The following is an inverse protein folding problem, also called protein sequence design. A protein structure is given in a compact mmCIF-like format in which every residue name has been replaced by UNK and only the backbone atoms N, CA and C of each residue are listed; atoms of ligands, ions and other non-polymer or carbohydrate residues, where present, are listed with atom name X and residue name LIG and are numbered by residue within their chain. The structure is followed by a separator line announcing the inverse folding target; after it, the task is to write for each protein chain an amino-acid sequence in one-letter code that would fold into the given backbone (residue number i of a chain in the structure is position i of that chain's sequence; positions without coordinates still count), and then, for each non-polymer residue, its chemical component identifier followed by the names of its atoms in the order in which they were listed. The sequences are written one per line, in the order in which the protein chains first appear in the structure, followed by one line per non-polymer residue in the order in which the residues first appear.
data_IF_870539287788
#
_entry.id   IF_870539287788
#
_cell.length_a   1.000
_cell.length_b   1.000
_cell.length_c   1.000
_cell.angle_alpha   90.00
_cell.angle_beta   90.00
_cell.angle_gamma   90.00
#
_symmetry.space_group_name_H-M   'P 1'
#
loop_
_entity.id
_entity.type
_entity.pdbx_description
1 polymer ?
#
# COMPACT_ATOMS: atom_id res chain seq x y z
N UNK A 1 -9.26 29.82 -4.42
CA UNK A 1 -11.28 29.23 -4.53
C UNK A 1 -11.20 27.93 -4.21
N UNK A 2 -11.29 27.20 -3.57
CA UNK A 2 -12.57 26.46 -2.26
C UNK A 2 -13.50 26.01 -3.40
N UNK A 3 -13.20 24.96 -4.33
CA UNK A 3 -14.65 23.99 -4.50
C UNK A 3 -15.20 23.14 -3.35
N UNK A 4 -13.94 22.93 -2.64
CA UNK A 4 -14.40 21.66 -1.71
C UNK A 4 -15.11 22.07 -0.06
N UNK A 5 -15.70 23.04 -0.21
CA UNK A 5 -16.71 23.59 1.06
C UNK A 5 -18.02 23.84 0.81
N UNK A 6 -18.36 22.69 -0.47
CA UNK A 6 -19.70 23.10 -0.80
C UNK A 6 -20.45 21.93 -0.95
N UNK A 7 -20.12 21.28 -0.91
CA UNK A 7 -20.39 19.79 -0.21
C UNK A 7 -21.08 19.21 1.39
N UNK A 8 -22.18 19.26 1.29
CA UNK A 8 -23.28 19.13 2.08
C UNK A 8 -22.81 17.66 2.22
N UNK A 9 -21.73 16.95 3.43
CA UNK A 9 -21.36 15.61 3.32
C UNK A 9 -22.58 15.05 3.97
N UNK A 10 -23.07 14.32 2.96
CA UNK A 10 -24.24 13.19 3.82
C UNK A 10 -23.86 12.70 4.58
N UNK A 11 -24.75 12.64 5.72
CA UNK A 11 -24.01 11.99 6.67
C UNK A 11 -24.09 9.97 6.54
N UNK A 12 -23.22 9.53 7.16
CA UNK A 12 -23.36 7.90 6.31
C UNK A 12 -24.29 7.51 7.29
N UNK A 13 -25.09 6.62 6.37
CA UNK A 13 -26.20 5.72 7.24
C UNK A 13 -26.10 5.10 7.95
N UNK A 14 -27.22 4.60 8.89
CA UNK A 14 -27.12 3.57 9.69
C UNK A 14 -25.78 2.22 8.69
N UNK A 15 -25.40 1.74 9.35
CA UNK A 15 -24.07 0.47 8.81
C UNK A 15 -25.65 -0.71 9.67
N UNK A 16 -24.88 -1.54 8.66
CA UNK A 16 -25.52 -3.03 9.04
C UNK A 16 -24.25 -3.89 9.98
N UNK A 17 -24.56 -4.28 10.96
CA UNK A 17 -22.88 -4.66 11.55
C UNK A 17 -23.51 -6.11 11.91
N UNK A 18 -22.39 -6.88 12.25
CA UNK A 18 -22.71 -8.32 12.47
C UNK A 18 -23.56 -8.59 13.61
N UNK A 19 -23.67 -7.19 14.93
CA UNK A 19 -24.27 -7.19 15.88
C UNK A 19 -25.52 -6.74 15.69
N UNK A 20 -25.80 -6.06 14.66
CA UNK A 20 -27.33 -5.25 13.76
C UNK A 20 -27.10 -4.33 13.44
N UNK A 21 -27.84 -3.26 13.71
CA UNK A 21 -27.89 -2.11 12.42
C UNK A 21 -26.99 -0.85 13.81
N UNK A 22 -25.80 -0.11 13.27
CA UNK A 22 -25.83 0.85 14.26
C UNK A 22 -25.49 2.32 13.45
N UNK A 23 -25.64 3.05 14.58
CA UNK A 23 -26.10 4.48 14.34
C UNK A 23 -25.35 5.74 14.88
N UNK A 24 -23.72 5.67 16.16
CA UNK A 24 -23.04 6.37 16.07
C UNK A 24 -21.77 6.03 15.21
N UNK A 25 -21.44 7.37 15.21
CA UNK A 25 -19.98 6.99 14.71
C UNK A 25 -18.76 6.07 14.33
N UNK A 26 -18.35 5.89 16.14
CA UNK A 26 -17.77 4.77 17.05
C UNK A 26 -18.68 3.55 16.51
N UNK A 27 -19.56 3.01 16.69
CA UNK A 27 -19.81 1.65 16.32
C UNK A 27 -19.99 1.38 14.68
N UNK A 28 -20.06 2.55 14.23
CA UNK A 28 -19.89 2.31 12.64
C UNK A 28 -18.52 2.25 12.26
N UNK A 29 -17.33 3.01 12.59
CA UNK A 29 -15.83 2.80 12.60
C UNK A 29 -15.45 0.98 13.35
N UNK A 30 -16.20 0.37 14.33
CA UNK A 30 -15.95 -0.69 14.55
C UNK A 30 -16.39 -1.49 13.63
N UNK A 31 -17.90 -1.37 12.95
CA UNK A 31 -18.52 -2.21 12.12
C UNK A 31 -17.24 -2.34 10.70
N UNK A 32 -17.23 -1.03 10.29
CA UNK A 32 -16.42 -1.17 9.39
C UNK A 32 -14.88 -1.90 9.31
N UNK A 33 -13.93 -1.64 10.90
CA UNK A 33 -12.96 -2.60 11.20
C UNK A 33 -13.16 -4.15 11.08
N UNK A 34 -14.28 -4.79 11.59
CA UNK A 34 -14.91 -5.85 11.86
C UNK A 34 -15.22 -6.23 10.34
N UNK A 35 -15.23 -5.88 9.36
CA UNK A 35 -15.68 -5.81 7.72
C UNK A 35 -14.22 -6.22 7.16
N UNK A 36 -13.01 -5.55 7.43
CA UNK A 36 -11.93 -5.24 6.64
C UNK A 36 -11.10 -6.20 7.85
N UNK A 37 -11.61 -6.74 8.58
CA UNK A 37 -10.37 -8.07 9.48
C UNK A 37 -11.20 -9.03 8.18
N UNK A 38 -12.05 -9.52 8.53
CA UNK A 38 -12.93 -10.32 7.72
C UNK A 38 -12.15 -10.50 6.24
N UNK A 39 -12.09 -9.21 5.30
CA UNK A 39 -11.56 -9.31 4.48
C UNK A 39 -10.39 -9.31 4.08
N UNK A 40 -9.55 -9.26 4.93
CA UNK A 40 -8.29 -9.53 4.98
C UNK A 40 -7.73 -10.54 5.59
N UNK A 41 -8.40 -11.65 5.93
CA UNK A 41 -8.26 -12.96 6.33
C UNK A 41 -7.50 -13.80 5.14
N UNK A 42 -6.70 -15.10 4.97
CA UNK A 42 -6.23 -16.05 4.32
C UNK A 42 -7.38 -16.30 3.76
N UNK A 43 -7.66 -16.65 2.28
CA UNK A 43 -8.40 -17.56 2.48
C UNK A 43 -7.82 -19.15 1.57
N UNK A 44 -8.35 -19.66 2.83
CA UNK A 44 -7.64 -21.25 2.71
C UNK A 44 -9.02 -22.38 1.67
N UNK A 45 -10.18 -21.36 1.45
CA UNK A 45 -11.07 -22.34 0.55
C UNK A 45 -10.68 -22.97 -0.38
N UNK A 46 -9.60 -22.58 -1.20
CA UNK A 46 -9.13 -23.24 -2.59
C UNK A 46 -7.88 -22.96 -2.49
N UNK A 47 -7.41 -23.26 -1.55
CA UNK A 47 -5.41 -23.15 -1.79
C UNK A 47 -5.14 -24.76 -2.49
N UNK A 48 -4.06 -24.66 -2.97
CA UNK A 48 -3.36 -25.89 -3.27
C UNK A 48 -2.48 -26.15 -2.55
N UNK A 49 -2.48 -26.92 -1.53
CA UNK A 49 -1.25 -27.36 -0.31
C UNK A 49 -0.08 -27.58 -0.45
N UNK A 50 0.35 -28.44 -1.99
CA UNK A 50 1.40 -28.40 -2.71
C UNK A 50 2.13 -27.24 -3.05
N UNK A 51 1.44 -26.82 -3.90
CA UNK A 51 1.99 -25.52 -4.17
C UNK A 51 2.93 -24.06 -3.37
N UNK A 52 1.37 -24.27 -2.37
CA UNK A 52 1.93 -23.20 -1.03
C UNK A 52 3.28 -23.58 -0.71
N UNK A 53 3.73 -24.90 -0.24
CA UNK A 53 4.45 -25.53 0.36
C UNK A 53 5.99 -25.25 -0.24
N UNK A 54 5.83 -25.80 -1.89
CA UNK A 54 6.79 -25.45 -2.76
C UNK A 54 7.19 -23.61 -2.56
N UNK A 55 6.40 -22.78 -2.68
CA UNK A 55 6.51 -21.26 -2.64
C UNK A 55 7.45 -21.07 -1.43
N UNK A 56 6.87 -21.62 -0.02
CA UNK A 56 7.55 -21.76 1.53
C UNK A 56 9.41 -22.11 1.63
N UNK A 57 9.09 -23.36 0.71
CA UNK A 57 10.27 -23.79 0.40
C UNK A 57 11.54 -22.47 -0.52
N UNK A 58 10.59 -22.46 -1.26
CA UNK A 58 11.85 -21.47 -1.99
C UNK A 58 11.93 -19.98 -1.47
N UNK A 59 10.92 -19.85 -0.89
CA UNK A 59 10.96 -18.61 0.37
C UNK A 59 12.29 -18.66 1.45
N UNK A 60 12.22 -19.97 1.98
CA UNK A 60 13.73 -20.09 3.21
C UNK A 60 14.91 -20.04 2.06
N UNK A 61 14.60 -20.54 0.87
CA UNK A 61 16.24 -20.95 0.09
C UNK A 61 16.88 -19.48 -0.16
N UNK A 62 15.43 -18.91 -0.42
CA UNK A 62 15.75 -17.33 -1.25
C UNK A 62 17.10 -16.58 0.19
N UNK A 63 16.22 -16.93 1.49
CA UNK A 63 16.71 -15.94 2.81
C UNK A 63 18.21 -16.65 3.14
N UNK A 64 17.87 -17.76 2.99
CA UNK A 64 19.54 -18.57 3.47
C UNK A 64 20.74 -18.51 2.21
N UNK A 65 20.17 -18.48 1.09
CA UNK A 65 21.78 -17.48 -0.26
C UNK A 65 21.52 -16.22 0.06
N UNK A 66 20.77 -15.44 1.03
CA UNK A 66 21.70 -13.95 1.00
C UNK A 66 22.40 -13.36 2.40
N UNK A 67 23.21 -13.02 2.04
CA UNK A 67 24.46 -12.54 3.29
C UNK A 67 23.47 -11.12 3.47
N UNK A 68 23.17 -11.17 5.29
CA UNK A 68 22.88 -9.25 5.38
C UNK A 68 23.98 -8.47 5.12
N UNK A 69 23.81 -7.99 4.15
CA UNK A 69 24.51 -6.77 3.65
C UNK A 69 23.68 -5.32 3.95
N UNK A 70 24.44 -4.76 4.41
CA UNK A 70 23.72 -3.55 5.12
C UNK A 70 22.78 -2.79 3.91
N UNK A 71 21.85 -2.26 4.17
CA UNK A 71 21.52 -1.32 2.71
C UNK A 71 21.54 0.15 2.59
N UNK A 72 22.23 0.15 1.43
CA UNK A 72 22.86 1.57 0.92
C UNK A 72 22.50 2.80 1.54
N UNK A 73 23.01 3.54 2.30
CA UNK A 73 22.32 5.28 2.94
C UNK A 73 21.85 5.69 1.74
N UNK A 74 20.69 6.58 1.70
CA UNK A 74 20.81 7.47 0.98
C UNK A 74 21.03 8.53 0.96
N UNK A 75 21.14 9.64 -0.15
CA UNK A 75 21.35 11.09 -0.42
C UNK A 75 20.25 12.12 -0.31
N UNK A 76 20.30 13.22 0.27
CA UNK A 76 19.32 14.35 0.10
C UNK A 76 19.09 14.78 -1.32
N UNK A 77 19.73 14.13 -2.03
CA UNK A 77 19.35 14.31 -3.49
C UNK A 77 18.51 13.51 -3.80
N UNK A 78 18.55 12.36 -3.26
CA UNK A 78 17.39 11.57 -3.70
C UNK A 78 16.34 11.27 -3.25
N UNK A 79 16.08 11.75 -1.66
CA UNK A 79 15.20 12.15 -0.81
C UNK A 79 14.03 13.89 -2.10
N UNK A 80 15.48 14.21 -2.69
CA UNK A 80 14.74 15.41 -3.31
C UNK A 80 13.96 14.78 -4.64
N UNK A 81 14.41 14.03 -5.24
CA UNK A 81 13.31 13.30 -6.43
C UNK A 81 12.52 12.97 -6.17
N UNK A 82 12.45 11.78 -4.61
CA UNK A 82 11.45 11.40 -4.27
C UNK A 82 10.12 12.49 -4.17
N UNK A 83 10.59 13.67 -3.60
CA UNK A 83 9.73 14.74 -3.31
C UNK A 83 8.92 15.27 -4.33
N UNK A 84 10.52 15.67 -5.52
CA UNK A 84 9.44 16.05 -6.84
C UNK A 84 8.31 15.13 -7.80
N UNK A 85 8.58 13.91 -7.29
CA UNK A 85 7.58 13.01 -7.60
C UNK A 85 6.11 13.31 -7.17
N UNK A 86 6.24 13.32 -5.63
CA UNK A 86 4.93 13.76 -5.04
C UNK A 86 3.76 14.43 -5.86
N UNK A 87 2.68 13.81 -5.75
CA UNK A 87 1.34 14.55 -6.12
C UNK A 87 0.78 15.49 -5.22
N UNK A 88 1.16 17.07 -5.66
CA UNK A 88 0.59 18.19 -5.00
C UNK A 88 -1.10 18.29 -4.10
N UNK A 89 -1.78 17.02 -4.33
CA UNK A 89 -3.33 17.30 -4.54
C UNK A 89 -3.62 16.42 -3.74
N UNK A 90 -3.02 15.02 -3.32
CA UNK A 90 -2.70 14.70 -2.13
C UNK A 90 -3.84 14.82 -1.11
N UNK A 91 -4.09 14.59 -0.18
CA UNK A 91 -4.91 14.38 1.35
C UNK A 91 -3.49 14.34 2.21
N UNK A 92 -2.95 15.19 2.94
CA UNK A 92 -2.54 14.61 4.16
C UNK A 92 -2.66 13.28 5.21
N UNK A 93 -1.89 12.98 5.39
CA UNK A 93 -2.16 12.03 6.91
C UNK A 93 -1.75 12.79 8.04
N UNK A 94 -2.42 11.85 9.48
CA UNK A 94 -2.26 12.61 10.66
C UNK A 94 -1.81 13.25 11.16
N UNK A 95 -0.25 13.49 10.33
CA UNK A 95 0.36 14.88 10.95
C UNK A 95 0.06 15.95 9.90
N UNK A 96 -0.50 15.86 8.97
CA UNK A 96 -1.81 17.04 8.30
C UNK A 96 -0.37 17.56 7.66
N UNK A 97 0.80 17.25 7.06
CA UNK A 97 2.04 17.68 6.10
C UNK A 97 1.46 17.28 4.96
N UNK A 98 1.19 18.56 4.17
CA UNK A 98 1.10 18.24 3.11
C UNK A 98 1.87 18.15 2.02
N UNK A 99 1.48 16.99 0.70
CA UNK A 99 2.73 17.21 -0.30
C UNK A 99 3.63 18.43 -1.02
N UNK A 100 2.11 19.13 -0.58
CA UNK A 100 2.78 21.26 -1.34
C UNK A 100 3.33 21.77 -0.36
N UNK A 101 3.64 21.06 0.89
CA UNK A 101 4.21 21.52 2.24
C UNK A 101 5.48 21.15 1.85
N UNK A 102 5.62 19.45 1.44
CA UNK A 102 6.93 18.83 1.63
C UNK A 102 7.29 19.51 0.53
N UNK A 103 7.27 19.56 -0.85
CA UNK A 103 7.38 19.91 -1.77
C UNK A 103 8.62 21.62 -1.93
N UNK A 104 7.99 22.77 -0.81
CA UNK A 104 8.22 24.23 -0.27
C UNK A 104 9.05 23.76 1.16
N UNK A 105 9.73 22.50 1.22
CA UNK A 105 10.11 22.43 2.39
C UNK A 105 11.61 23.28 2.70
N UNK A 106 12.23 23.66 3.51
CA UNK A 106 13.26 24.37 3.45
C UNK A 106 14.50 22.77 3.38
N UNK A 107 15.45 23.76 2.93
CA UNK A 107 16.90 22.37 3.04
C UNK A 107 17.38 21.60 4.23
N UNK A 108 17.08 22.53 5.61
CA UNK A 108 17.24 21.93 6.37
C UNK A 108 16.36 20.64 6.86
N UNK A 109 15.31 20.58 6.55
CA UNK A 109 14.32 19.91 6.43
C UNK A 109 14.44 18.49 5.91
N UNK A 110 15.02 18.69 4.83
CA UNK A 110 15.42 18.01 3.82
C UNK A 110 16.53 16.89 4.27
N UNK A 111 17.59 17.59 5.28
CA UNK A 111 18.81 16.92 6.01
C UNK A 111 18.28 16.22 6.72
N UNK A 112 17.10 16.76 7.51
CA UNK A 112 16.63 16.16 8.61
C UNK A 112 15.97 15.19 8.38
N UNK A 113 15.20 14.58 7.30
CA UNK A 113 14.48 13.21 6.45
C UNK A 113 15.12 12.70 5.90
N UNK A 114 16.28 12.88 4.99
CA UNK A 114 17.37 11.76 5.15
C UNK A 114 17.84 11.17 6.26
N UNK A 115 18.59 12.22 7.44
CA UNK A 115 18.96 11.42 8.31
C UNK A 115 17.98 10.40 8.89
N UNK A 116 17.05 10.77 9.03
CA UNK A 116 15.59 9.83 9.45
C UNK A 116 15.77 8.93 8.88
N UNK A 117 15.62 9.11 7.11
CA UNK A 117 15.60 7.68 6.80
C UNK A 117 16.68 6.56 6.86
N UNK A 118 18.01 7.87 6.99
CA UNK A 118 19.07 6.50 6.94
C UNK A 118 19.38 5.52 8.52
N UNK A 119 18.60 6.36 9.30
CA UNK A 119 18.46 6.10 10.60
C UNK A 119 17.55 4.64 10.58
N UNK A 120 16.34 4.57 9.78
CA UNK A 120 15.93 3.45 9.87
C UNK A 120 16.20 2.54 8.59
N UNK A 121 17.01 2.60 8.03
CA UNK A 121 18.26 1.67 7.98
C UNK A 121 18.93 0.96 8.47
N UNK A 122 19.89 1.86 9.26
CA UNK A 122 21.05 1.46 10.19
C UNK A 122 20.24 1.22 11.38
N UNK A 123 18.95 1.71 11.88
CA UNK A 123 18.35 0.45 13.49
C UNK A 123 17.45 -0.47 13.11
N UNK A 124 17.03 -0.12 11.74
CA UNK A 124 15.55 -1.35 11.17
C UNK A 124 14.46 -1.04 11.89
N UNK A 125 14.33 0.23 12.22
CA UNK A 125 12.86 0.39 12.73
C UNK A 125 12.25 1.37 11.88
N UNK A 126 10.98 1.20 11.93
CA UNK A 126 10.55 2.43 11.23
C UNK A 126 9.62 3.08 12.65
N UNK A 127 9.47 4.82 12.03
CA UNK A 127 8.47 5.11 13.17
C UNK A 127 7.23 4.61 13.13
N UNK A 128 7.06 4.80 14.29
CA UNK A 128 5.19 4.12 14.60
C UNK A 128 4.32 5.09 14.35
N UNK A 129 4.56 6.01 14.50
CA UNK A 129 3.27 7.44 13.84
C UNK A 129 3.62 7.26 12.14
N UNK A 130 4.37 7.01 11.94
CA UNK A 130 4.08 6.49 10.41
C UNK A 130 3.47 5.72 10.16
N UNK A 131 3.19 4.32 10.54
CA UNK A 131 2.59 3.36 10.75
C UNK A 131 1.15 3.54 10.78
N UNK A 132 0.25 4.73 11.23
CA UNK A 132 -0.52 5.58 11.96
C UNK A 132 -1.18 6.07 10.39
N UNK A 133 -2.50 5.83 10.64
CA UNK A 133 -3.25 6.56 8.97
C UNK A 133 -4.63 7.10 9.30
N UNK A 134 -5.22 7.77 8.90
CA UNK A 134 -6.29 7.86 8.82
C UNK A 134 -7.19 7.23 7.51
N UNK A 135 -7.79 6.45 8.04
CA UNK A 135 -9.10 5.31 7.29
C UNK A 135 -10.32 6.16 6.60
N UNK A 136 -10.50 6.38 5.13
CA UNK A 136 -11.58 7.04 4.66
C UNK A 136 -12.02 6.00 3.61
N UNK A 137 -13.51 5.63 4.17
CA UNK A 137 -14.30 4.81 3.25
C UNK A 137 -15.28 5.52 2.37
N UNK A 138 -14.61 4.71 0.67
CA UNK A 138 -15.33 5.30 -0.25
C UNK A 138 -16.48 3.97 -0.98
N UNK A 139 -17.56 4.39 -0.66
CA UNK A 139 -18.73 3.55 -1.27
C UNK A 139 -18.36 3.24 -2.90
N UNK A 140 -18.33 1.85 -3.07
CA UNK A 140 -18.17 1.21 -4.64
C UNK A 140 -19.58 1.73 -5.36
N UNK A 141 -19.34 1.88 -6.32
CA UNK A 141 -20.38 2.49 -7.44
C UNK A 141 -21.37 1.18 -7.40
N UNK A 142 -22.96 1.79 -7.24
CA UNK A 142 -23.68 1.00 -8.06
C UNK A 142 -24.21 -0.03 -6.27
N UNK A 143 -23.61 0.38 -4.98
CA UNK A 143 -23.98 -0.53 -4.19
C UNK A 143 -24.47 -0.12 -2.78
N UNK A 144 -25.21 -0.85 -2.17
CA UNK A 144 -25.74 -0.01 -1.09
C UNK A 144 -24.89 0.41 -0.13
N UNK A 145 -25.57 1.53 0.75
CA UNK A 145 -24.54 2.13 1.47
C UNK A 145 -24.48 1.52 3.09
N UNK A 146 -25.45 0.76 2.92
CA UNK A 146 -26.19 -0.05 4.55
C UNK A 146 -24.82 -1.08 4.92
N UNK A 147 -23.93 -0.89 3.94
CA UNK A 147 -23.00 -2.82 4.06
C UNK A 147 -21.50 -2.00 4.03
N UNK A 148 -20.83 -2.76 5.03
CA UNK A 148 -19.70 -1.75 5.20
C UNK A 148 -18.49 -2.41 4.18
N UNK A 149 -18.87 -3.97 4.13
CA UNK A 149 -18.22 -4.31 2.79
C UNK A 149 -18.25 -3.63 1.15
N UNK A 150 -19.34 -3.16 0.66
CA UNK A 150 -19.74 -2.67 -0.27
C UNK A 150 -18.70 -0.71 -0.21
N UNK A 151 -17.78 -0.30 0.68
CA UNK A 151 -16.87 0.22 1.27
C UNK A 151 -15.53 -0.41 0.65
N UNK A 152 -14.44 1.14 -0.05
CA UNK A 152 -13.08 0.81 -0.17
C UNK A 152 -12.44 1.70 0.45
N UNK A 153 -11.62 1.16 1.93
CA UNK A 153 -11.01 1.64 2.85
C UNK A 153 -9.42 2.56 1.70
N UNK A 154 -9.12 3.56 1.93
CA UNK A 154 -8.33 4.22 1.69
C UNK A 154 -7.72 4.78 2.91
N UNK A 155 -6.30 4.59 3.28
CA UNK A 155 -5.56 5.40 3.98
C UNK A 155 -4.97 6.22 3.77
N UNK A 156 -4.99 7.16 4.66
CA UNK A 156 -3.80 8.39 4.32
C UNK A 156 -3.05 8.57 5.45
N UNK A 157 -1.73 7.64 5.08
CA UNK A 157 -0.01 7.99 5.49
C UNK A 157 0.51 9.59 5.38
N UNK A 158 1.45 9.59 6.47
CA UNK A 158 2.14 10.32 6.15
C UNK A 158 3.22 10.51 5.24
N UNK A 159 3.29 12.00 4.51
CA UNK A 159 3.74 11.91 3.66
C UNK A 159 5.36 11.80 3.31
N UNK A 160 5.96 11.87 4.86
CA UNK A 160 7.12 11.25 5.14
C UNK A 160 7.23 9.77 5.38
N UNK A 161 6.75 9.46 5.55
CA UNK A 161 6.43 8.13 5.74
C UNK A 161 6.56 7.24 3.90
N UNK A 162 5.67 7.61 3.71
CA UNK A 162 5.46 7.33 2.08
C UNK A 162 6.50 7.68 1.49
N UNK A 163 7.65 8.46 1.60
CA UNK A 163 8.83 8.85 0.83
C UNK A 163 9.96 7.80 1.44
N UNK A 164 10.03 7.07 2.44
CA UNK A 164 10.89 6.19 3.16
C UNK A 164 10.31 5.05 2.42
N UNK A 165 9.05 4.68 2.79
CA UNK A 165 8.48 3.43 1.88
C UNK A 165 9.43 3.29 0.45
N UNK A 166 8.68 4.39 0.02
CA UNK A 166 9.29 4.61 -1.44
C UNK A 166 10.64 4.32 -2.27
N UNK A 167 11.54 4.46 -1.09
CA UNK A 167 12.53 4.26 -1.03
C UNK A 167 12.92 2.87 -0.91
N UNK A 168 12.83 2.28 0.49
CA UNK A 168 12.41 0.78 0.69
C UNK A 168 12.24 0.18 -0.83
N UNK A 169 11.31 0.68 -1.35
CA UNK A 169 10.29 -0.42 -2.53
C UNK A 169 11.32 -0.22 -3.21
N UNK A 170 12.04 1.04 -4.02
CA UNK A 170 13.04 1.10 -4.61
C UNK A 170 14.20 0.12 -4.45
N UNK A 171 14.62 0.29 -3.05
CA UNK A 171 15.91 -0.80 -3.11
C UNK A 171 15.15 -2.36 -2.91
N UNK A 172 14.42 -2.80 -2.16
CA UNK A 172 13.64 -3.87 -2.42
C UNK A 172 13.65 -4.70 -3.90
N UNK A 173 12.93 -3.72 -4.68
CA UNK A 173 12.89 -3.96 -6.53
C UNK A 173 14.33 -4.07 -7.20
N UNK A 174 14.93 -3.76 -6.99
CA UNK A 174 16.30 -4.17 -7.46
C UNK A 174 16.83 -5.77 -6.76
N UNK A 175 16.82 -5.68 -5.47
CA UNK A 175 17.33 -7.31 -5.00
C UNK A 175 16.17 -8.07 -5.74
N UNK A 176 15.06 -7.84 -5.83
CA UNK A 176 13.98 -9.01 -6.36
C UNK A 176 14.51 -9.02 -7.53
N UNK A 177 14.57 -8.06 -8.76
CA UNK A 177 15.09 -8.01 -9.96
C UNK A 177 16.28 -8.82 -9.82
N UNK A 178 17.78 -8.71 -9.42
CA UNK A 178 18.94 -9.28 -9.34
C UNK A 178 18.38 -10.74 -9.05
N UNK A 179 17.81 -11.50 -8.44
CA UNK A 179 17.69 -12.63 -7.72
C UNK A 179 16.74 -13.40 -8.58
N UNK A 180 15.87 -12.60 -9.61
CA UNK A 180 14.61 -13.06 -9.72
C UNK A 180 13.69 -13.52 -9.34
N UNK A 181 13.57 -13.17 -8.33
CA UNK A 181 12.76 -14.01 -7.22
C UNK A 181 10.97 -13.76 -7.47
N UNK A 182 10.60 -13.12 -8.66
CA UNK A 182 8.82 -13.22 -9.02
C UNK A 182 8.99 -14.29 -10.57
N UNK A 183 8.04 -15.43 -10.01
CA UNK A 183 8.23 -15.74 -11.42
C UNK A 183 6.90 -15.44 -12.69
N UNK A 184 7.56 -15.18 -13.82
CA UNK A 184 7.45 -14.40 -14.99
C UNK A 184 5.70 -14.51 -15.06
N UNK A 185 4.73 -15.34 -15.08
CA UNK A 185 3.35 -15.63 -14.86
C UNK A 185 2.72 -14.05 -13.81
N UNK A 186 3.73 -13.41 -12.75
CA UNK A 186 3.09 -12.73 -11.95
C UNK A 186 3.63 -11.13 -12.63
N UNK A 187 2.57 -10.72 -13.40
CA UNK A 187 2.21 -9.23 -13.72
C UNK A 187 1.74 -8.17 -13.15
N UNK A 188 0.93 -8.59 -11.72
CA UNK A 188 0.48 -7.59 -11.00
C UNK A 188 1.42 -6.92 -10.11
N UNK A 189 1.51 -5.93 -9.90
CA UNK A 189 2.44 -4.72 -9.77
C UNK A 189 3.84 -5.18 -9.86
N UNK A 190 4.13 -5.09 -10.96
CA UNK A 190 5.33 -5.64 -11.62
C UNK A 190 5.67 -4.35 -12.89
N UNK A 191 6.77 -3.89 -12.68
CA UNK A 191 7.01 -2.65 -14.15
C UNK A 191 6.91 -3.33 -15.23
N UNK A 192 6.22 -2.64 -16.58
CA UNK A 192 6.59 -3.16 -17.40
C UNK A 192 5.32 -4.58 -18.12
N UNK A 193 4.66 -4.60 -16.98
CA UNK A 193 3.57 -5.82 -17.04
C UNK A 193 2.24 -5.13 -16.99
N UNK A 194 1.09 -5.19 -17.50
CA UNK A 194 -0.27 -5.03 -17.36
C UNK A 194 -1.02 -6.08 -17.42
N UNK A 195 -2.11 -6.09 -17.25
CA UNK A 195 -3.65 -6.88 -17.12
C UNK A 195 -3.97 -7.41 -18.14
N UNK A 196 -3.75 -6.72 -19.47
CA UNK A 196 -3.78 -7.16 -21.03
C UNK A 196 -2.18 -7.84 -21.32
N UNK A 197 -1.80 -7.84 -21.23
CA UNK A 197 -0.59 -8.51 -21.39
C UNK A 197 -0.77 -10.18 -20.58
N UNK A 198 -1.00 -10.24 -19.49
CA UNK A 198 -1.91 -11.59 -18.63
C UNK A 198 -2.65 -12.05 -19.75
N UNK A 199 -3.87 -11.63 -20.28
CA UNK A 199 -4.81 -12.06 -20.75
C UNK A 199 -4.55 -12.71 -22.17
N UNK A 200 -3.52 -11.85 -22.25
CA UNK A 200 -2.88 -12.05 -24.38
C UNK A 200 -2.04 -13.65 -23.59
N UNK A 201 -1.13 -14.07 -22.90
CA UNK A 201 -0.75 -14.94 -21.97
C UNK A 201 -1.33 -16.56 -22.03
N UNK A 202 -2.73 -15.67 -21.38
CA UNK A 202 -3.80 -16.74 -20.93
C UNK A 202 -4.39 -17.17 -22.20
N UNK A 203 -4.83 -16.28 -23.16
CA UNK A 203 -5.64 -16.93 -24.01
C UNK A 203 -4.85 -17.83 -25.19
N UNK A 204 -3.53 -17.32 -25.73
CA UNK A 204 -2.83 -17.99 -26.06
C UNK A 204 -2.58 -19.57 -25.27
N UNK A 205 -2.19 -19.85 -24.72
CA UNK A 205 -1.91 -20.90 -23.28
C UNK A 205 -3.04 -21.72 -23.71
N UNK A 206 -4.33 -21.43 -23.72
CA UNK A 206 -5.51 -21.97 -23.66
C UNK A 206 -5.32 -22.38 -24.92
N UNK A 207 -5.47 -21.81 -26.21
CA UNK A 207 -5.12 -21.88 -27.57
C UNK A 207 -4.15 -22.87 -27.52
N UNK A 208 -3.32 -22.79 -27.90
CA UNK A 208 -2.18 -24.28 -27.37
C UNK A 208 -2.63 -25.15 -26.87
N UNK A 209 -2.97 -25.52 -25.93
CA UNK A 209 -3.64 -26.23 -25.13
C UNK A 209 -5.05 -27.23 -25.96
N UNK A 210 -5.56 -26.65 -26.56
CA UNK A 210 -6.59 -27.18 -27.36
C UNK A 210 -6.21 -28.00 -28.09
N UNK A 211 -5.28 -27.78 -29.21
CA UNK A 211 -4.33 -28.45 -30.18
C UNK A 211 -3.86 -29.92 -29.90
#
# INVERSE_FOLDING_TARGET
MAKALRNDRKPLPPIDSTTGLVYTDEEKAEAFADSLELQCRTNEANADLDHVDEIEQFARNVRHQHIEEPIPPCSPAEIRELIKSLHTRKAPGPDSISNRAMKKRPDKALVALTAIVNAIFRLRCFPKCWKCADVIFILKPGKSPKFPQNYRPISLLSAAGKIAERLIHVRLGRTVEELQILPDEQFGFRPHHSTIDQLIRLVEYASTSLN
#
